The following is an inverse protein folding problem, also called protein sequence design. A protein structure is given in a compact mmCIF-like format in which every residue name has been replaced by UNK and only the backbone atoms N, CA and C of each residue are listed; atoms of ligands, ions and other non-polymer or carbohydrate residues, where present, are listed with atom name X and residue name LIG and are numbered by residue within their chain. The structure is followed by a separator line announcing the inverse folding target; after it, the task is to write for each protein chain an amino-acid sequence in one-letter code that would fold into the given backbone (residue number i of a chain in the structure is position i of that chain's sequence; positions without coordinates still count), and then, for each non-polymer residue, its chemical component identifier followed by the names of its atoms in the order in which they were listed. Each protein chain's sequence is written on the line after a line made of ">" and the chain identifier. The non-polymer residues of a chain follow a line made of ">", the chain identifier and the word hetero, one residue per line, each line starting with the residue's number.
data_IF_575806216532
#
_entry.id   IF_575806216532
#
_cell.length_a   1.000
_cell.length_b   1.000
_cell.length_c   1.000
_cell.angle_alpha   90.00
_cell.angle_beta   90.00
_cell.angle_gamma   90.00
#
_symmetry.space_group_name_H-M   'P 1'
#
loop_
_entity.id
_entity.type
_entity.pdbx_description
1 polymer ?
#
# COMPACT_ATOMS: atom_id res chain seq x y z
N UNK A 1 11.21 7.59 -2.67
CA UNK A 1 11.28 6.25 -2.16
C UNK A 1 10.08 5.84 -2.28
N UNK A 2 9.75 4.47 -1.77
CA UNK A 2 8.39 3.95 -2.26
C UNK A 2 7.95 3.05 -1.27
N UNK A 3 7.25 3.09 -0.41
CA UNK A 3 6.13 2.21 0.55
C UNK A 3 5.38 0.98 -0.05
N UNK A 4 5.30 -0.07 -0.32
CA UNK A 4 4.07 -0.76 -0.53
C UNK A 4 3.18 -1.92 0.15
N UNK A 5 2.52 -1.62 0.49
CA UNK A 5 0.85 -2.06 1.05
C UNK A 5 0.39 -2.87 0.58
N UNK A 6 0.03 -4.40 1.87
CA UNK A 6 -0.96 -5.20 1.48
C UNK A 6 -1.65 -5.63 2.23
N UNK A 7 -2.99 -6.08 1.84
CA UNK A 7 -4.27 -5.97 2.53
C UNK A 7 -4.69 -7.03 2.78
N UNK A 8 -5.44 -7.65 3.71
CA UNK A 8 -5.90 -9.13 4.46
C UNK A 8 -7.12 -8.82 3.99
N UNK A 9 -7.81 -10.38 3.57
CA UNK A 9 -9.19 -10.64 2.96
C UNK A 9 -10.21 -9.61 3.27
N UNK A 10 -10.42 -9.07 4.76
CA UNK A 10 -11.62 -8.39 5.15
C UNK A 10 -11.26 -7.03 5.21
N UNK A 11 -9.65 -6.44 4.66
CA UNK A 11 -9.08 -4.88 4.80
C UNK A 11 -9.65 -4.16 3.61
N UNK A 12 -10.36 -3.52 3.42
CA UNK A 12 -11.15 -2.89 2.15
C UNK A 12 -10.79 -2.16 2.65
N UNK A 13 -10.56 -0.77 2.03
CA UNK A 13 -10.02 0.91 2.15
C UNK A 13 -10.74 1.55 0.82
N UNK A 14 -11.33 3.32 0.98
CA UNK A 14 -11.42 3.86 0.05
C UNK A 14 -10.95 5.01 0.20
N UNK A 15 -10.15 5.39 -0.54
CA UNK A 15 -8.81 6.58 -0.65
C UNK A 15 -9.14 7.13 -1.81
N UNK A 16 -9.34 8.66 -1.96
CA UNK A 16 -9.42 9.24 -3.04
C UNK A 16 -10.23 8.70 -4.34
N UNK A 17 -11.29 7.86 -4.05
CA UNK A 17 -12.24 7.34 -4.94
C UNK A 17 -11.57 6.13 -5.24
N UNK A 18 -10.69 5.36 -4.89
CA UNK A 18 -9.97 4.34 -5.20
C UNK A 18 -10.19 3.11 -4.18
N UNK A 19 -10.55 2.29 -4.72
CA UNK A 19 -10.81 1.09 -3.54
C UNK A 19 -9.37 0.48 -3.43
N UNK A 20 -9.00 0.18 -2.36
CA UNK A 20 -7.62 -0.82 -1.86
C UNK A 20 -8.05 -2.14 -0.96
N UNK A 21 -7.18 -3.06 -1.57
CA UNK A 21 -8.06 -4.11 -1.06
C UNK A 21 -6.82 -5.46 -1.15
N UNK A 22 -7.71 -6.84 -0.57
CA UNK A 22 -6.81 -7.66 -0.71
C UNK A 22 -5.84 -7.85 -2.55
N UNK A 23 -6.83 -7.71 -3.38
CA UNK A 23 -6.32 -8.14 -4.54
C UNK A 23 -5.55 -7.19 -5.57
N UNK A 24 -5.08 -5.94 -4.35
CA UNK A 24 -4.16 -4.87 -5.32
C UNK A 24 -2.68 -4.64 -4.56
N UNK A 25 -1.75 -4.02 -4.64
CA UNK A 25 -0.93 -3.51 -3.54
C UNK A 25 -0.67 -2.11 -3.30
N UNK A 26 -0.84 -1.14 -2.69
CA UNK A 26 -0.88 0.12 -2.85
C UNK A 26 0.46 0.71 -2.60
N UNK A 27 0.71 1.28 -3.28
CA UNK A 27 1.93 1.78 -3.46
C UNK A 27 2.45 3.68 -3.19
N UNK A 28 2.83 4.06 -1.72
CA UNK A 28 3.07 5.54 -1.59
C UNK A 28 4.47 5.78 -1.74
N UNK A 29 4.28 7.07 -2.26
CA UNK A 29 5.74 7.85 -2.51
C UNK A 29 5.93 8.28 -1.13
N UNK A 30 7.20 8.38 -0.89
CA UNK A 30 7.51 9.10 0.81
C UNK A 30 8.89 9.41 0.52
N UNK A 31 9.91 10.01 1.44
CA UNK A 31 10.79 10.07 1.63
C UNK A 31 12.16 9.26 2.07
N UNK A 32 10.97 8.83 3.34
CA UNK A 32 12.42 7.63 3.99
C UNK A 32 11.00 6.31 4.21
N UNK A 33 11.19 5.43 5.01
CA UNK A 33 10.53 4.21 5.47
C UNK A 33 9.20 4.64 6.75
N UNK A 34 9.93 5.31 7.48
CA UNK A 34 9.28 5.78 8.55
C UNK A 34 8.23 6.77 7.65
N UNK A 35 8.40 7.65 7.11
CA UNK A 35 7.71 8.63 6.64
C UNK A 35 6.30 8.00 5.80
N UNK A 36 6.69 6.80 4.85
CA UNK A 36 6.18 6.08 4.08
C UNK A 36 4.92 5.58 5.52
N UNK A 37 5.54 4.49 6.21
CA UNK A 37 4.99 3.75 7.49
C UNK A 37 3.44 4.77 7.79
N UNK A 38 4.08 5.89 8.44
CA UNK A 38 3.24 7.13 9.02
C UNK A 38 1.94 7.26 8.30
N UNK A 39 2.28 7.59 6.97
CA UNK A 39 1.27 7.79 5.58
C UNK A 39 0.50 6.49 5.54
N UNK A 40 1.20 5.23 5.35
CA UNK A 40 0.06 3.83 5.36
C UNK A 40 -1.18 3.87 6.94
N UNK A 41 -0.50 4.45 7.83
CA UNK A 41 -0.90 4.65 9.24
C UNK A 41 -2.44 5.58 8.60
N UNK A 42 -2.07 6.23 7.87
CA UNK A 42 -3.16 7.50 7.79
C UNK A 42 -3.80 7.19 7.15
N UNK A 43 -3.54 6.93 5.72
CA UNK A 43 -4.48 6.25 4.52
C UNK A 43 -5.24 5.09 4.98
N UNK A 44 -4.80 3.91 5.63
CA UNK A 44 -5.60 2.69 5.67
C UNK A 44 -6.00 2.95 7.50
N UNK A 45 -5.90 3.74 8.15
CA UNK A 45 -6.49 4.14 9.31
C UNK A 45 -6.31 2.84 10.72
N UNK A 46 -4.20 2.62 10.01
CA UNK A 46 -4.10 1.47 10.79
C UNK A 46 -4.72 0.18 10.73
N UNK A 47 -5.37 -0.46 9.56
CA UNK A 47 -5.56 -1.31 9.27
C UNK A 47 -5.14 -1.85 7.93
N UNK A 48 -4.07 -2.95 7.89
CA UNK A 48 -3.23 -3.81 6.35
C UNK A 48 -2.80 -4.80 7.12
N UNK A 49 -2.43 -5.84 6.09
CA UNK A 49 -1.90 -6.61 6.36
C UNK A 49 -0.01 -6.22 6.55
N UNK A 50 0.69 -6.20 5.64
CA UNK A 50 2.33 -5.63 5.91
C UNK A 50 2.18 -4.58 4.99
N UNK A 51 3.56 -3.86 5.52
CA UNK A 51 4.28 -2.85 4.27
C UNK A 51 5.76 -3.27 4.05
N UNK A 52 6.42 -2.84 3.36
CA UNK A 52 7.39 -2.82 2.71
C UNK A 52 7.83 -1.95 2.49
N UNK A 53 9.20 -2.31 2.62
CA UNK A 53 10.28 -0.67 1.87
C UNK A 53 10.07 -0.81 0.29
N UNK A 54 11.03 -0.50 -0.65
CA UNK A 54 11.65 -0.76 -1.59
C UNK A 54 12.20 -2.04 -1.75
N UNK A 55 13.46 -1.64 -0.86
CA UNK A 55 14.19 -3.06 -1.13
C UNK A 55 13.63 -4.06 -0.55
N UNK A 56 12.74 -4.25 0.30
CA UNK A 56 12.00 -5.62 0.71
C UNK A 56 10.90 -5.89 -0.22
N UNK A 57 10.38 -5.32 -1.24
CA UNK A 57 9.35 -5.58 -2.21
C UNK A 57 9.86 -6.34 -3.32
N UNK A 58 9.38 -8.00 -2.78
CA UNK A 58 9.50 -8.98 -4.34
C UNK A 58 8.27 -9.05 -4.75
N UNK A 59 8.71 -8.23 -5.82
CA UNK A 59 7.61 -8.50 -6.88
C UNK A 59 7.26 -9.73 -7.69
N UNK A 60 8.28 -10.56 -7.18
CA UNK A 60 7.68 -12.22 -7.71
C UNK A 60 6.21 -12.27 -7.34
N UNK A 61 5.86 -11.52 -6.09
CA UNK A 61 4.41 -11.94 -5.22
C UNK A 61 3.22 -11.11 -6.09
N UNK A 62 3.42 -10.16 -6.97
CA UNK A 62 2.40 -9.81 -8.12
C UNK A 62 1.28 -10.69 -8.51
N UNK A 63 1.72 -11.88 -9.07
CA UNK A 63 0.72 -12.86 -9.40
C UNK A 63 -0.17 -13.02 -8.06
N UNK A 64 -0.17 -12.55 -7.01
CA UNK A 64 -1.28 -12.88 -5.97
C UNK A 64 -2.30 -11.70 -5.81
N UNK A 65 -1.75 -10.56 -6.68
CA UNK A 65 -2.57 -9.22 -6.98
C UNK A 65 -2.78 -8.98 -7.97
N UNK A 66 -3.77 -9.22 -8.59
CA UNK A 66 -4.40 -9.42 -10.08
C UNK A 66 -4.62 -7.55 -10.43
N UNK A 67 -4.97 -7.24 -9.22
CA UNK A 67 -5.17 -5.62 -9.76
C UNK A 67 -4.00 -4.74 -9.83
N UNK A 68 -2.77 -5.50 -9.54
CA UNK A 68 -1.67 -4.92 -9.51
C UNK A 68 -1.04 -4.02 -8.59
N UNK A 69 0.28 -3.27 -9.13
CA UNK A 69 0.10 -1.53 -8.12
C UNK A 69 -0.52 -0.67 -8.12
N UNK A 70 -1.25 -0.39 -7.01
CA UNK A 70 -2.18 1.31 -7.35
C UNK A 70 -1.35 2.35 -6.39
N UNK A 71 -1.18 3.13 -7.16
CA UNK A 71 -0.27 4.74 -6.46
C UNK A 71 -1.41 5.14 -5.55
N UNK A 72 -1.21 5.59 -4.66
CA UNK A 72 -2.28 6.43 -3.35
C UNK A 72 -1.63 7.52 -3.79
N UNK A 73 -2.90 8.13 -4.59
CA UNK A 73 -2.71 9.67 -5.02
C UNK A 73 -3.07 10.34 -3.76
N UNK A 74 -2.59 11.58 -3.11
CA UNK A 74 -2.46 12.31 -2.31
C UNK A 74 -1.72 13.04 -1.76
N UNK A 75 -1.10 14.48 -2.18
CA UNK A 75 -0.54 15.47 -2.50
C UNK A 75 -0.27 15.46 -0.58
N UNK A 76 1.25 15.25 -0.37
CA UNK A 76 1.74 15.49 1.25
C UNK A 76 1.60 16.90 0.95
#
# INVERSE_FOLDING_TARGET
>A
MKTYVTFGQTHIHSVNGKTFDKDCVAVIECKDADEGRELAFKYFNGKFCFEYHEDEFDTSKMRYFPRGLLPVEGKA
#
